data_IF_663891743900
#
_entry.id   IF_663891743900
#
_cell.length_a   1.000
_cell.length_b   1.000
_cell.length_c   1.000
_cell.angle_alpha   90.00
_cell.angle_beta   90.00
_cell.angle_gamma   90.00
#
_symmetry.space_group_name_H-M   'P 1'
#
loop_
_entity.id
_entity.type
_entity.pdbx_description
1 polymer ?
#
# COMPACT_ATOMS: atom_id res chain seq x y z
N UNK A 1 10.37 5.69 -27.81
CA UNK A 1 9.02 5.67 -26.97
C UNK A 1 8.95 5.01 -25.27
N UNK A 2 9.66 4.13 -25.27
CA UNK A 2 10.00 3.18 -24.30
C UNK A 2 10.93 4.07 -23.47
N UNK A 3 11.96 4.56 -23.53
CA UNK A 3 13.18 5.44 -22.74
C UNK A 3 12.28 7.12 -22.48
N UNK A 4 11.39 7.38 -22.62
CA UNK A 4 10.47 8.57 -22.58
C UNK A 4 9.22 7.84 -21.96
N UNK A 5 8.65 6.63 -21.91
CA UNK A 5 8.07 6.19 -21.07
C UNK A 5 8.25 5.68 -19.40
N UNK A 6 9.74 4.95 -19.79
CA UNK A 6 10.37 4.97 -18.55
C UNK A 6 10.91 6.04 -17.97
N UNK A 7 11.01 7.46 -18.13
CA UNK A 7 11.49 8.37 -17.54
C UNK A 7 10.17 8.86 -17.32
N UNK A 8 8.89 9.09 -17.52
CA UNK A 8 7.96 9.69 -16.99
C UNK A 8 7.45 8.75 -16.11
N UNK A 9 7.71 7.41 -16.07
CA UNK A 9 7.32 6.67 -14.27
C UNK A 9 8.50 6.99 -13.68
N UNK A 10 9.43 7.73 -13.73
CA UNK A 10 10.65 7.55 -12.83
C UNK A 10 10.25 8.94 -12.02
N UNK A 11 9.83 10.02 -13.22
CA UNK A 11 9.38 11.29 -12.40
C UNK A 11 8.06 10.86 -11.05
N UNK A 12 6.92 10.39 -11.88
CA UNK A 12 6.18 9.98 -11.52
C UNK A 12 5.98 8.97 -9.47
N UNK A 13 6.90 8.39 -10.21
CA UNK A 13 7.23 7.56 -8.78
C UNK A 13 8.27 8.68 -7.93
N UNK A 14 9.34 9.53 -8.51
CA UNK A 14 9.66 10.72 -7.59
C UNK A 14 8.80 11.34 -6.56
N UNK A 15 8.00 11.63 -7.26
CA UNK A 15 7.10 12.35 -6.48
C UNK A 15 5.97 12.13 -5.57
N UNK A 16 5.48 10.87 -5.83
CA UNK A 16 4.56 9.94 -5.32
C UNK A 16 5.18 9.79 -4.07
N UNK A 17 6.60 8.78 -3.76
CA UNK A 17 7.25 8.43 -3.12
C UNK A 17 6.80 9.25 -1.49
N UNK A 18 7.29 10.54 -1.48
CA UNK A 18 7.29 11.54 0.34
C UNK A 18 5.51 10.96 0.38
N UNK A 19 4.52 11.63 -0.45
CA UNK A 19 3.41 11.64 -0.13
C UNK A 19 2.49 10.68 0.14
N UNK A 20 3.46 9.37 -0.19
CA UNK A 20 2.46 7.75 0.08
C UNK A 20 2.27 8.04 1.26
N UNK A 21 3.07 8.22 2.41
CA UNK A 21 3.34 8.36 3.70
C UNK A 21 2.31 8.96 4.11
N UNK A 22 1.66 10.01 3.72
CA UNK A 22 0.17 10.73 4.42
C UNK A 22 -0.85 10.26 3.53
N UNK A 23 -0.87 9.91 2.76
CA UNK A 23 -2.17 8.78 1.70
C UNK A 23 -2.43 7.75 1.84
N UNK A 24 -1.73 6.93 3.09
CA UNK A 24 -2.09 5.95 3.61
C UNK A 24 -2.68 5.52 4.98
N UNK A 25 -2.32 6.47 5.06
CA UNK A 25 -3.37 7.30 6.30
C UNK A 25 -4.85 7.44 6.10
N UNK A 26 -5.85 7.06 7.10
CA UNK A 26 -6.94 7.12 7.31
C UNK A 26 -7.37 8.62 7.12
N UNK A 27 -6.98 9.53 7.84
CA UNK A 27 -7.07 10.64 7.81
C UNK A 27 -5.84 11.25 7.57
N UNK A 28 -4.98 11.82 6.01
CA UNK A 28 -4.19 12.29 6.06
C UNK A 28 -3.52 13.72 6.81
N UNK A 29 -4.83 14.37 6.93
CA UNK A 29 -4.37 16.02 7.25
C UNK A 29 -3.93 15.86 8.57
N UNK A 30 -4.33 14.66 9.86
CA UNK A 30 -4.21 15.21 10.68
C UNK A 30 -3.99 13.40 11.81
N UNK A 31 -3.90 12.57 10.86
CA UNK A 31 -3.54 11.28 11.53
C UNK A 31 -1.99 11.17 11.75
N UNK A 32 -0.90 9.93 12.41
CA UNK A 32 0.26 10.09 12.35
C UNK A 32 0.15 8.93 12.87
N UNK A 33 1.29 8.28 12.25
CA UNK A 33 1.56 6.71 12.46
C UNK A 33 2.70 6.59 14.14
N UNK A 34 2.19 5.74 14.71
CA UNK A 34 2.76 5.33 15.71
C UNK A 34 3.33 3.97 15.56
N UNK A 35 5.06 3.65 15.80
CA UNK A 35 5.95 4.71 15.39
C UNK A 35 5.57 5.54 14.30
N UNK A 36 6.26 6.48 14.56
CA UNK A 36 6.31 8.07 13.89
C UNK A 36 7.41 6.92 12.70
N UNK A 37 7.07 7.31 11.38
CA UNK A 37 7.73 6.77 10.33
C UNK A 37 8.87 8.09 9.41
N UNK A 38 10.30 7.43 8.99
CA UNK A 38 11.01 8.82 8.90
C UNK A 38 10.35 9.16 7.29
N UNK A 39 10.49 10.07 6.57
CA UNK A 39 10.40 10.08 4.85
C UNK A 39 11.37 9.93 4.50
N UNK A 40 12.84 9.75 4.68
CA UNK A 40 13.97 9.90 4.23
C UNK A 40 14.02 8.48 4.55
N UNK A 41 13.96 7.36 5.49
CA UNK A 41 14.74 6.14 5.84
C UNK A 41 13.04 5.51 5.16
N UNK A 42 13.79 3.79 4.31
CA UNK A 42 12.44 2.73 3.99
C UNK A 42 12.54 1.93 5.03
N UNK A 43 13.80 1.36 5.65
CA UNK A 43 14.22 -0.02 6.54
C UNK A 43 13.21 0.13 7.48
N UNK A 44 12.63 1.35 7.73
CA UNK A 44 11.14 0.78 8.80
C UNK A 44 9.96 1.04 8.12
N UNK A 45 10.19 1.08 6.83
CA UNK A 45 8.55 0.94 5.94
C UNK A 45 8.08 -1.14 6.24
N UNK A 46 6.96 -1.37 4.61
CA UNK A 46 7.10 -2.08 4.65
C UNK A 46 6.44 -3.23 6.23
N UNK A 47 7.12 -4.85 6.17
CA UNK A 47 6.81 -5.34 7.10
C UNK A 47 7.89 -5.18 8.74
N UNK A 48 8.63 -3.74 8.75
CA UNK A 48 8.98 -3.48 9.64
C UNK A 48 8.18 -2.37 10.43
N UNK A 49 7.05 -1.89 9.97
CA UNK A 49 6.23 -1.09 10.46
C UNK A 49 5.10 -1.47 11.09
N UNK A 50 4.10 -1.42 11.97
CA UNK A 50 3.13 -1.86 12.45
C UNK A 50 1.57 -2.30 11.59
N UNK A 51 1.56 -0.62 11.38
CA UNK A 51 0.12 -0.17 10.15
C UNK A 51 0.65 -0.44 8.96
N UNK A 52 2.05 -0.12 8.22
CA UNK A 52 2.01 -1.17 6.77
C UNK A 52 2.37 -2.50 6.68
N UNK A 53 2.71 -2.86 7.73
CA UNK A 53 2.85 -4.52 7.79
C UNK A 53 0.99 -4.97 7.69
N UNK A 54 0.53 -4.60 8.07
CA UNK A 54 -1.18 -4.80 8.06
C UNK A 54 -2.18 -4.33 7.20
N UNK A 55 -1.37 -3.19 6.31
CA UNK A 55 -2.02 -3.03 5.10
C UNK A 55 -1.22 -3.48 3.95
N UNK A 56 0.36 -4.24 3.75
CA UNK A 56 0.64 -5.34 3.00
C UNK A 56 0.10 -7.03 3.44
N UNK A 57 0.09 -7.09 4.30
CA UNK A 57 -0.80 -8.67 4.58
C UNK A 57 -1.95 -8.92 3.87
N UNK A 58 -1.69 -10.46 3.38
CA UNK A 58 -3.04 -10.51 2.42
C UNK A 58 -3.79 -10.58 2.90
N UNK A 59 -4.96 -10.16 2.66
CA UNK A 59 -6.30 -10.31 2.61
C UNK A 59 -7.02 -11.46 3.76
N UNK A 60 -6.40 -12.39 2.36
CA UNK A 60 -6.84 -13.84 3.16
C UNK A 60 -6.68 -14.10 4.54
N UNK A 61 -5.69 -13.50 5.21
CA UNK A 61 -5.40 -13.66 6.55
C UNK A 61 -5.47 -12.00 7.14
N UNK A 62 -6.66 -12.16 7.74
CA UNK A 62 -6.75 -10.71 8.39
C UNK A 62 -6.45 -11.29 10.25
N UNK A 63 -5.75 -12.06 10.81
CA UNK A 63 -5.86 -12.65 12.20
C UNK A 63 -4.35 -12.66 12.18
N UNK A 64 -3.92 -11.33 13.13
CA UNK A 64 -2.29 -10.92 13.64
C UNK A 64 -1.51 -11.23 12.53
N UNK A 65 -0.93 -10.23 12.21
CA UNK A 65 0.08 -9.53 10.47
C UNK A 65 1.03 -10.39 11.39
N UNK A 66 1.71 -10.17 12.37
CA UNK A 66 3.09 -10.34 13.06
C UNK A 66 2.82 -11.62 13.31
N UNK A 67 2.02 -12.47 12.98
CA UNK A 67 2.03 -13.68 12.87
C UNK A 67 2.01 -14.30 11.64
N UNK A 68 1.92 -13.92 10.92
CA UNK A 68 0.89 -14.39 9.44
C UNK A 68 2.52 -13.69 8.75
N UNK A 69 3.23 -12.28 9.09
CA UNK A 69 4.49 -11.94 8.71
C UNK A 69 5.98 -13.44 8.48
N UNK A 70 6.07 -14.06 10.17
CA UNK A 70 6.47 -14.50 10.87
C UNK A 70 6.28 -15.36 9.85
N UNK A 71 4.92 -16.20 9.81
CA UNK A 71 4.83 -17.46 8.58
C UNK A 71 4.77 -17.52 7.16
N UNK A 72 4.94 -16.18 6.96
CA UNK A 72 5.08 -15.86 5.03
C UNK A 72 6.94 -16.46 4.73
N UNK A 73 7.87 -15.51 5.93
CA UNK A 73 9.03 -15.77 6.05
C UNK A 73 9.62 -17.07 6.06
N UNK A 74 8.79 -17.53 7.38
CA UNK A 74 9.55 -19.48 7.10
C UNK A 74 9.05 -20.15 6.21
N UNK A 75 7.92 -19.57 5.16
CA UNK A 75 7.87 -20.50 3.96
C UNK A 75 6.07 -21.35 4.19
N UNK A 76 5.63 -21.26 5.69
CA UNK A 76 4.52 -21.99 6.13
C UNK A 76 3.47 -21.38 5.21
N UNK A 77 3.04 -20.05 4.76
CA UNK A 77 2.02 -19.54 4.30
C UNK A 77 2.81 -19.56 2.72
N UNK A 78 2.04 -19.94 1.51
CA UNK A 78 2.68 -19.66 0.26
C UNK A 78 1.59 -18.49 0.07
N UNK A 79 2.23 -17.58 -0.39
CA UNK A 79 2.26 -16.36 -0.85
C UNK A 79 2.18 -16.75 -2.55
N UNK A 80 1.19 -16.28 -3.54
CA UNK A 80 0.99 -16.43 -4.71
C UNK A 80 0.19 -15.24 -5.30
N UNK A 81 0.38 -15.28 -6.94
CA UNK A 81 -0.74 -13.94 -7.42
C UNK A 81 -1.81 -13.69 -7.13
N UNK A 82 -3.05 -14.65 -6.50
CA UNK A 82 -4.22 -13.99 -5.94
C UNK A 82 -3.85 -13.47 -4.33
N UNK A 83 -2.63 -13.44 -3.84
CA UNK A 83 -2.60 -12.92 -2.19
C UNK A 83 -2.37 -11.81 -2.38
N UNK A 84 -3.32 -10.91 -2.43
CA UNK A 84 -3.01 -9.23 -2.75
C UNK A 84 -3.25 -8.57 -1.37
N UNK A 85 -2.82 -7.63 -0.92
CA UNK A 85 -2.43 -6.87 -0.12
C UNK A 85 -3.84 -6.28 0.60
N UNK A 86 -3.91 -5.99 2.03
CA UNK A 86 -4.92 -5.30 2.44
C UNK A 86 -5.46 -4.25 1.78
N UNK A 87 -4.43 -3.60 1.49
CA UNK A 87 -4.99 -2.11 1.05
C UNK A 87 -5.48 -2.19 -0.46
N UNK A 88 -5.68 -3.35 -1.06
CA UNK A 88 -6.46 -3.44 -2.28
C UNK A 88 -7.67 -3.43 -2.36
N UNK A 89 -8.25 -3.07 -1.07
CA UNK A 89 -9.81 -3.09 -0.96
C UNK A 89 -9.97 -2.46 0.45
N UNK A 90 -11.15 -1.55 -0.10
CA UNK A 90 -11.75 -0.67 1.31
C UNK A 90 -11.37 -1.69 2.69
N UNK A 91 -11.50 -1.38 3.47
CA UNK A 91 -11.96 -2.37 4.96
C UNK A 91 -13.17 -2.53 5.05
N UNK A 92 -13.94 -2.13 4.70
CA UNK A 92 -15.57 -2.11 4.93
C UNK A 92 -15.76 -3.32 3.32
N UNK A 93 -15.19 -3.36 2.48
CA UNK A 93 -15.83 -3.91 0.91
C UNK A 93 -15.25 -4.84 0.26
N UNK A 94 -14.45 -5.75 1.18
CA UNK A 94 -13.85 -7.10 1.00
C UNK A 94 -15.18 -8.11 0.99
N UNK A 95 -14.95 -8.78 -0.03
CA UNK A 95 -16.35 -10.31 -0.08
C UNK A 95 -15.75 -11.16 -0.69
N UNK A 96 -15.34 -11.79 0.23
CA UNK A 96 -15.03 -13.36 0.36
C UNK A 96 -15.09 -14.45 -1.04
N UNK A 97 -16.41 -14.23 -1.46
CA UNK A 97 -17.42 -14.64 -2.75
C UNK A 97 -16.81 -14.07 -3.95
N UNK A 98 -16.78 -12.46 -3.62
CA UNK A 98 -16.10 -12.32 -4.86
C UNK A 98 -15.03 -11.03 -4.96
N UNK A 99 -13.85 -11.45 -4.64
CA UNK A 99 -12.63 -10.75 -4.57
C UNK A 99 -12.37 -9.16 -5.67
N UNK A 100 -12.92 -9.58 -6.67
CA UNK A 100 -12.80 -8.49 -7.98
C UNK A 100 -13.82 -6.96 -7.08
N UNK A 101 -14.88 -7.26 -6.54
CA UNK A 101 -15.28 -6.18 -5.91
C UNK A 101 -14.76 -5.62 -5.17
N UNK A 102 -15.18 -4.36 -5.79
CA UNK A 102 -14.57 -3.28 -4.56
C UNK A 102 -12.69 -3.20 -4.71
N UNK A 103 -11.80 -4.18 -5.38
CA UNK A 103 -10.48 -4.36 -5.57
C UNK A 103 -9.76 -2.82 -6.65
N UNK A 104 -9.05 -2.46 -6.35
CA UNK A 104 -8.32 -1.14 -6.41
C UNK A 104 -9.07 0.00 -6.21
N UNK A 105 -10.14 0.04 -5.11
CA UNK A 105 -11.00 0.60 -5.13
C UNK A 105 -10.93 1.66 -3.19
N UNK A 106 -9.75 1.55 -2.55
CA UNK A 106 -9.50 1.61 -1.32
C UNK A 106 -8.72 3.39 -1.61
N UNK A 107 -9.37 4.08 -0.19
CA UNK A 107 -8.85 5.77 -0.18
C UNK A 107 -7.04 6.16 -0.96
N UNK A 108 -6.42 5.67 -0.43
CA UNK A 108 -5.04 5.58 -0.67
C UNK A 108 -5.09 5.47 -1.89
N UNK A 109 -5.16 4.28 -2.65
CA UNK A 109 -5.23 4.30 -4.30
C UNK A 109 -6.19 5.33 -5.21
N UNK A 110 -7.07 5.58 -4.79
CA UNK A 110 -7.97 6.77 -5.04
C UNK A 110 -7.00 8.19 -5.16
N UNK A 111 -6.47 8.36 -3.97
CA UNK A 111 -5.46 9.19 -3.34
C UNK A 111 -4.44 9.82 -4.43
N UNK A 112 -4.18 8.41 -4.61
CA UNK A 112 -2.66 8.34 -5.38
C UNK A 112 -3.13 8.68 -6.97
N UNK A 113 -4.25 7.78 -7.48
CA UNK A 113 -4.48 7.93 -8.82
C UNK A 113 -4.80 9.37 -9.17
N UNK A 114 -5.60 10.01 -8.15
CA UNK A 114 -6.15 11.68 -8.22
C UNK A 114 -4.70 12.32 -8.09
N UNK A 115 -3.59 11.79 -7.90
CA UNK A 115 -2.46 13.12 -7.44
C UNK A 115 -1.68 13.19 -8.63
N UNK A 116 -1.66 11.31 -9.29
CA UNK A 116 -0.38 11.55 -10.59
C UNK A 116 -0.64 12.48 -11.92
N UNK A 117 -2.18 12.82 -12.89
CA UNK A 117 -2.40 13.86 -13.50
C UNK A 117 -2.16 15.09 -13.30
N UNK A 118 -2.51 15.45 -12.12
CA UNK A 118 -2.03 17.09 -11.32
C UNK A 118 -0.72 16.78 -11.36
N UNK A 119 0.30 16.18 -11.60
CA UNK A 119 2.22 16.26 -11.47
C UNK A 119 2.14 16.62 -13.02
N UNK A 120 1.86 16.24 -14.23
CA UNK A 120 1.98 16.49 -15.69
C UNK A 120 1.33 18.00 -16.06
N UNK A 121 0.76 18.58 -14.87
CA UNK A 121 0.24 20.16 -16.13
C UNK A 121 0.77 21.02 -14.66
N UNK A 122 1.77 20.89 -14.04
CA UNK A 122 2.55 21.84 -13.39
C UNK A 122 3.83 21.44 -13.59
#
# INVERSE_FOLDING_TARGET
>A
LEAQASQARSADTKLLKPKILSYMLEEPLTGNLNPLLSEKNKSERGFNHPYTAALLCPRKYPDSFFRITRKMKDGIIKVDNTSFPFFCWDRAQYDEEDMWKGLFRNETLIRVYSYLPRLRFS
#
